data_IF_387277083444
#
_entry.id   IF_387277083444
#
_cell.length_a   1.000
_cell.length_b   1.000
_cell.length_c   1.000
_cell.angle_alpha   90.00
_cell.angle_beta   90.00
_cell.angle_gamma   90.00
#
_symmetry.space_group_name_H-M   'P 1'
#
loop_
_entity.id
_entity.type
_entity.pdbx_description
1 polymer ?
#
# COMPACT_ATOMS: atom_id res chain seq x y z
N UNK A 1 16.74 4.54 -19.96
CA UNK A 1 14.89 4.40 -19.26
C UNK A 1 15.69 3.95 -17.82
N UNK A 2 15.01 4.56 -16.96
CA UNK A 2 14.72 4.41 -15.45
C UNK A 2 14.56 3.12 -14.90
N UNK A 3 15.07 1.72 -14.84
CA UNK A 3 15.38 0.51 -14.43
C UNK A 3 14.42 0.74 -13.05
N UNK A 4 12.93 0.03 -12.82
CA UNK A 4 12.40 -0.13 -11.69
C UNK A 4 13.66 -0.57 -10.32
N UNK A 5 14.45 -1.64 -10.77
CA UNK A 5 15.25 -1.76 -9.74
C UNK A 5 16.18 -0.44 -9.06
N UNK A 6 16.48 0.51 -9.94
CA UNK A 6 17.13 1.91 -9.37
C UNK A 6 16.44 3.03 -8.52
N UNK A 7 14.99 3.07 -9.14
CA UNK A 7 14.63 3.59 -8.79
C UNK A 7 13.71 3.21 -7.01
N UNK A 8 14.15 1.68 -6.58
CA UNK A 8 14.08 0.94 -5.08
C UNK A 8 15.03 1.21 -4.69
N UNK A 9 15.89 1.06 -5.09
CA UNK A 9 17.61 1.27 -4.71
C UNK A 9 17.61 2.86 -3.80
N UNK A 10 17.33 3.77 -4.81
CA UNK A 10 16.86 5.21 -4.21
C UNK A 10 16.09 5.85 -3.25
N UNK A 11 15.08 5.33 -3.60
CA UNK A 11 13.61 5.87 -2.54
C UNK A 11 13.59 4.37 -1.32
N UNK A 12 14.19 3.37 -1.61
CA UNK A 12 13.47 2.49 -0.51
C UNK A 12 14.53 3.05 1.27
N UNK A 13 13.43 1.99 1.74
CA UNK A 13 14.49 2.49 3.05
C UNK A 13 15.65 1.08 3.70
N UNK A 14 17.00 1.56 2.40
CA UNK A 14 17.74 0.38 3.02
C UNK A 14 17.26 -0.85 2.77
N UNK A 15 16.45 -1.12 2.04
CA UNK A 15 16.11 -2.89 2.19
C UNK A 15 16.67 -3.69 0.97
N UNK A 16 16.58 -4.82 0.89
CA UNK A 16 16.96 -5.95 0.05
C UNK A 16 16.58 -5.85 -1.48
N UNK A 17 16.77 -5.87 -2.26
CA UNK A 17 16.23 -6.13 -3.88
C UNK A 17 16.98 -6.84 -4.20
N UNK A 18 15.86 -8.18 -4.88
CA UNK A 18 16.23 -9.55 -5.84
C UNK A 18 15.38 -9.49 -6.82
N UNK A 19 16.00 -9.59 -8.04
CA UNK A 19 15.28 -9.80 -9.49
C UNK A 19 14.98 -11.60 -9.36
N UNK A 20 13.96 -11.09 -9.64
CA UNK A 20 12.72 -12.23 -9.63
C UNK A 20 12.65 -13.16 -11.26
N UNK A 21 12.27 -12.02 -12.07
CA UNK A 21 12.48 -12.53 -13.39
C UNK A 21 12.96 -11.32 -14.15
N UNK A 22 12.75 -11.01 -15.56
CA UNK A 22 12.82 -9.60 -16.01
C UNK A 22 11.31 -8.82 -15.79
N UNK A 23 11.87 -7.62 -15.37
CA UNK A 23 11.04 -6.74 -15.53
C UNK A 23 10.42 -6.86 -13.89
N UNK A 24 10.62 -8.00 -13.10
CA UNK A 24 10.10 -8.02 -12.52
C UNK A 24 11.07 -8.53 -10.72
N UNK A 25 10.34 -7.63 -9.78
CA UNK A 25 12.06 -7.90 -8.57
C UNK A 25 11.01 -7.66 -6.91
N UNK A 26 11.33 -8.63 -6.73
CA UNK A 26 10.99 -8.34 -5.07
C UNK A 26 11.91 -7.05 -4.28
N UNK A 27 11.23 -6.95 -2.97
CA UNK A 27 12.18 -6.05 -2.37
C UNK A 27 11.27 -6.29 -0.73
N UNK A 28 12.88 -6.56 -0.02
CA UNK A 28 12.16 -7.03 1.52
C UNK A 28 13.12 -5.55 2.44
N UNK A 29 12.40 -5.76 3.46
CA UNK A 29 13.01 -4.74 4.52
C UNK A 29 12.49 -5.64 5.65
N UNK A 30 13.33 -5.03 6.89
CA UNK A 30 13.22 -5.27 8.43
C UNK A 30 12.77 -3.66 8.65
N UNK A 31 11.33 -2.69 9.44
CA UNK A 31 10.92 -2.22 9.77
C UNK A 31 10.57 -2.28 10.90
N UNK A 32 10.25 -1.40 12.17
CA UNK A 32 10.17 -1.13 13.25
C UNK A 32 8.31 -1.14 13.66
N UNK A 33 8.09 -0.31 12.95
CA UNK A 33 7.02 -0.22 12.24
C UNK A 33 6.19 -0.14 10.59
N UNK A 34 5.33 -1.19 10.55
CA UNK A 34 5.51 -1.38 9.12
C UNK A 34 4.39 -0.33 8.54
N UNK A 35 3.63 0.63 9.29
CA UNK A 35 2.78 1.66 8.50
C UNK A 35 4.16 2.89 7.50
N UNK A 36 4.77 2.67 8.18
CA UNK A 36 5.72 4.23 7.96
C UNK A 36 6.24 3.52 6.30
N UNK A 37 5.92 2.08 5.76
CA UNK A 37 6.72 1.55 4.84
C UNK A 37 5.43 1.85 3.57
N UNK A 38 4.21 2.35 4.41
CA UNK A 38 3.19 2.24 3.40
C UNK A 38 2.67 3.56 2.42
N UNK A 39 3.43 4.48 3.01
CA UNK A 39 3.34 6.14 1.84
C UNK A 39 4.35 5.73 1.06
N UNK A 40 5.29 4.86 1.12
CA UNK A 40 6.58 4.61 -0.32
C UNK A 40 5.68 3.32 -1.10
N UNK A 41 5.35 2.71 -0.19
CA UNK A 41 4.36 1.52 -1.17
C UNK A 41 3.49 1.61 -2.08
N UNK A 42 2.49 2.63 -1.56
CA UNK A 42 1.31 3.70 -2.37
C UNK A 42 2.35 4.53 -3.92
N UNK A 43 3.31 4.35 -3.49
CA UNK A 43 4.25 4.91 -5.23
C UNK A 43 4.19 4.00 -5.93
N UNK A 44 4.05 2.83 -6.22
CA UNK A 44 4.34 1.98 -6.88
C UNK A 44 3.00 0.62 -7.29
N UNK A 45 1.38 1.34 -6.75
CA UNK A 45 -0.02 1.29 -7.11
C UNK A 45 0.34 0.70 -8.96
N UNK A 46 -0.27 -0.41 -8.96
CA UNK A 46 -0.78 -0.86 -9.75
C UNK A 46 0.82 -1.16 -10.62
N UNK A 47 1.62 -1.63 -9.74
CA UNK A 47 2.71 -2.09 -10.17
C UNK A 47 3.01 -3.50 -9.52
N UNK A 48 2.35 -3.84 -8.29
CA UNK A 48 2.36 -4.25 -7.28
C UNK A 48 2.00 -5.77 -7.49
N UNK A 49 2.72 -7.17 -7.42
CA UNK A 49 2.32 -8.14 -7.86
C UNK A 49 1.46 -8.49 -6.20
N UNK A 50 2.25 -8.72 -5.34
CA UNK A 50 1.51 -9.23 -4.16
C UNK A 50 2.33 -8.23 -2.83
N UNK A 51 2.07 -8.17 -1.65
CA UNK A 51 2.63 -7.76 -0.23
C UNK A 51 2.37 -8.98 0.58
N UNK A 52 3.81 -9.40 1.29
CA UNK A 52 3.91 -10.17 2.41
C UNK A 52 4.40 -9.55 3.68
N UNK A 53 4.41 -10.06 4.75
CA UNK A 53 5.15 -9.58 6.09
C UNK A 53 4.24 -10.10 7.26
N UNK A 54 4.90 -9.75 8.67
CA UNK A 54 4.43 -10.38 9.70
C UNK A 54 3.21 -9.71 9.77
N UNK A 55 2.90 -8.48 9.76
CA UNK A 55 1.84 -7.79 10.30
C UNK A 55 0.80 -7.47 9.43
N UNK A 56 0.06 -8.68 9.80
CA UNK A 56 -1.35 -9.06 8.60
C UNK A 56 -2.38 -8.07 8.88
N UNK A 57 -2.60 -7.18 9.96
CA UNK A 57 -3.61 -6.20 9.94
C UNK A 57 -3.52 -5.10 8.81
N UNK A 58 -2.13 -4.46 8.80
CA UNK A 58 -1.57 -3.47 7.96
C UNK A 58 -1.75 -4.01 6.40
N UNK A 59 -1.14 -5.06 5.80
CA UNK A 59 -1.04 -5.88 4.31
C UNK A 59 -2.95 -5.86 4.31
N UNK A 60 -4.05 -6.76 5.18
CA UNK A 60 -5.09 -6.28 4.89
C UNK A 60 -5.67 -4.98 4.79
N UNK A 61 -5.16 -4.15 5.42
CA UNK A 61 -5.92 -2.49 5.57
C UNK A 61 -5.34 -1.62 3.76
N UNK A 62 -4.28 -2.52 3.48
CA UNK A 62 -3.68 -2.11 2.06
C UNK A 62 -4.63 -2.61 1.20
N UNK A 63 -5.17 -4.29 0.83
CA UNK A 63 -5.69 -4.98 0.01
C UNK A 63 -7.00 -3.94 -0.05
N UNK A 64 -7.69 -3.91 1.37
CA UNK A 64 -9.19 -3.11 1.62
C UNK A 64 -9.02 -1.67 0.88
N UNK A 65 -8.08 -1.16 0.79
CA UNK A 65 -8.11 0.13 0.14
C UNK A 65 -7.93 -0.09 -0.96
N UNK A 66 -7.26 -1.03 -1.93
CA UNK A 66 -6.99 -1.53 -3.16
C UNK A 66 -8.35 -1.64 -3.85
N UNK A 67 -9.27 -2.59 -3.05
CA UNK A 67 -10.36 -3.16 -3.50
C UNK A 67 -11.67 -1.52 -3.92
N UNK A 68 -11.45 -0.82 -2.59
CA UNK A 68 -12.41 -0.03 -2.44
C UNK A 68 -12.20 1.07 -3.60
N UNK A 69 -10.69 1.18 -3.83
CA UNK A 69 -10.77 2.26 -4.66
C UNK A 69 -10.71 1.96 -6.54
N UNK A 70 -10.63 0.56 -6.13
CA UNK A 70 -11.12 -0.68 -7.38
C UNK A 70 -12.87 -0.41 -7.72
N UNK A 71 -13.48 -0.17 -6.78
CA UNK A 71 -14.52 -0.44 -7.13
C UNK A 71 -15.27 1.13 -7.25
N UNK A 72 -14.49 2.14 -6.95
CA UNK A 72 -14.92 3.59 -7.03
C UNK A 72 -14.77 3.77 -8.94
N UNK A 73 -13.91 3.01 -9.23
CA UNK A 73 -13.44 3.47 -10.79
C UNK A 73 -13.75 2.52 -11.53
N UNK A 74 -14.64 1.11 -11.51
CA UNK A 74 -15.52 0.45 -12.05
C UNK A 74 -16.52 0.86 -12.46
N UNK A 75 -16.80 0.78 -13.59
CA UNK A 75 -18.09 1.44 -14.61
C UNK A 75 -19.16 0.67 -13.71
N UNK A 76 -19.52 -0.47 -12.70
CA UNK A 76 -20.27 -0.53 -12.45
C UNK A 76 -20.49 0.16 -10.89
N UNK A 77 -20.65 1.72 -11.54
CA UNK A 77 -21.51 2.85 -10.62
C UNK A 77 -22.71 2.62 -11.29
N UNK A 78 -23.25 1.94 -10.57
CA UNK A 78 -25.09 2.57 -10.22
C UNK A 78 -24.53 3.68 -9.38
N UNK A 79 -25.44 4.85 -9.47
CA UNK A 79 -24.86 6.12 -8.72
C UNK A 79 -24.63 5.70 -7.35
N UNK A 80 -23.40 5.59 -6.62
CA UNK A 80 -23.84 5.25 -5.26
C UNK A 80 -23.26 7.23 -5.36
N UNK A 81 -23.90 7.49 -4.96
CA UNK A 81 -23.79 9.00 -3.95
C UNK A 81 -22.71 9.39 -3.03
N UNK A 82 -21.81 10.31 -3.53
CA UNK A 82 -20.71 10.39 -2.90
C UNK A 82 -20.58 10.48 -1.35
N UNK A 83 -19.93 9.42 -0.39
CA UNK A 83 -20.45 9.33 0.72
C UNK A 83 -20.48 10.99 1.22
N UNK A 84 -21.98 11.09 1.31
CA UNK A 84 -22.03 12.49 2.55
C UNK A 84 -21.61 12.35 3.81
N UNK A 85 -20.62 13.46 4.10
CA UNK A 85 -19.85 13.61 5.33
C UNK A 85 -21.27 13.53 6.24
N UNK A 86 -22.46 12.14 6.57
CA UNK A 86 -22.63 12.54 7.86
C UNK A 86 -21.66 12.15 8.56
N UNK A 87 -21.84 12.64 9.72
CA UNK A 87 -20.96 12.31 11.11
C UNK A 87 -21.08 11.52 11.80
N UNK A 88 -19.85 11.03 12.49
CA UNK A 88 -19.52 9.69 12.87
C UNK A 88 -19.35 8.23 12.60
N UNK A 89 -18.16 8.24 11.95
CA UNK A 89 -17.44 7.13 12.51
C UNK A 89 -16.28 7.52 13.39
N UNK A 90 -15.75 6.95 14.26
CA UNK A 90 -14.54 7.47 15.11
C UNK A 90 -13.29 6.93 14.30
N UNK A 91 -12.46 7.63 13.99
CA UNK A 91 -10.88 6.99 13.18
C UNK A 91 -10.56 6.63 15.01
N UNK A 92 -9.77 4.67 14.14
CA UNK A 92 -8.87 4.04 14.99
C UNK A 92 -8.00 4.55 15.34
N UNK A 93 -7.54 5.44 15.55
CA UNK A 93 -6.41 6.42 16.34
C UNK A 93 -7.14 7.16 17.23
N UNK A 94 -6.63 5.93 18.36
CA UNK A 94 -6.35 6.58 19.62
C UNK A 94 -5.18 6.17 19.21
N UNK A 95 -3.97 6.71 19.39
CA UNK A 95 -2.93 6.59 19.88
C UNK A 95 -2.90 7.27 21.62
N UNK A 96 -2.79 5.78 22.04
CA UNK A 96 -2.22 5.56 23.98
C UNK A 96 -1.06 6.02 23.71
N UNK A 97 -1.23 7.35 24.37
CA UNK A 97 -0.46 7.91 25.44
C UNK A 97 -0.10 7.49 26.43
N UNK A 98 0.85 7.08 26.89
CA UNK A 98 1.27 6.37 28.17
C UNK A 98 2.01 7.72 28.95
#
# INVERSE_FOLDING_TARGET
MSNISERIKREGRNGTITRICDNTYSYSVQVFDTNEMMNWVKTYIGRIISIEGSNKQVIKKFYRDIYRMKRLYSKDTKEVNPPTKTKEENPPYKAKED
#
